data_IF_758073950070
#
_entry.id   IF_758073950070
#
_cell.length_a   1.000
_cell.length_b   1.000
_cell.length_c   1.000
_cell.angle_alpha   90.00
_cell.angle_beta   90.00
_cell.angle_gamma   90.00
#
_symmetry.space_group_name_H-M   'P 1'
#
loop_
_entity.id
_entity.type
_entity.pdbx_description
1 polymer ?
#
# COMPACT_ATOMS: atom_id res chain seq x y z
N UNK A 1 -14.91 -16.25 3.81
CA UNK A 1 -13.27 -16.33 3.18
C UNK A 1 -12.19 -16.83 4.11
N UNK A 2 -11.02 -18.00 3.68
CA UNK A 2 -9.92 -17.68 4.96
C UNK A 2 -9.01 -16.46 3.69
N UNK A 3 -8.37 -15.84 4.73
CA UNK A 3 -7.30 -14.54 4.86
C UNK A 3 -6.17 -15.26 4.64
N UNK A 4 -5.56 -14.74 3.84
CA UNK A 4 -4.26 -15.16 3.27
C UNK A 4 -3.41 -14.38 3.02
N UNK A 5 -2.45 -14.40 3.67
CA UNK A 5 -1.05 -13.65 3.41
C UNK A 5 -0.98 -13.55 1.92
N UNK A 6 -0.75 -11.91 0.80
CA UNK A 6 -0.85 -11.49 -0.24
C UNK A 6 1.47 -11.48 -0.11
N UNK A 7 1.98 -11.72 -0.94
CA UNK A 7 2.82 -11.61 -1.48
C UNK A 7 3.11 -10.48 -2.48
N UNK A 8 4.04 -9.56 -1.79
CA UNK A 8 3.94 -8.36 -3.71
C UNK A 8 5.50 -8.09 -3.58
N UNK A 9 6.54 -8.27 -4.45
CA UNK A 9 7.41 -7.74 -4.26
C UNK A 9 8.36 -8.32 -3.67
N UNK A 10 9.25 -7.74 -2.90
CA UNK A 10 9.86 -8.37 -1.37
C UNK A 10 8.95 -8.20 -0.50
N UNK A 11 7.50 -7.82 -0.37
CA UNK A 11 7.26 -7.80 0.78
C UNK A 11 6.20 -8.86 0.96
N UNK A 12 6.20 -10.02 2.04
CA UNK A 12 4.78 -10.91 2.79
C UNK A 12 3.75 -9.54 3.78
N UNK A 13 2.83 -9.18 2.95
CA UNK A 13 1.80 -8.71 3.72
C UNK A 13 1.50 -9.63 4.67
N UNK A 14 1.28 -8.82 6.11
CA UNK A 14 0.49 -9.60 7.24
C UNK A 14 -1.23 -9.66 6.49
N UNK A 15 -2.01 -10.30 7.46
CA UNK A 15 -3.66 -10.94 7.13
C UNK A 15 -4.15 -9.39 6.92
N UNK A 16 -3.62 -8.65 7.88
CA UNK A 16 -4.88 -7.38 7.80
C UNK A 16 -3.73 -6.34 7.06
N UNK A 17 -2.85 -6.17 6.63
CA UNK A 17 -2.89 -5.47 5.09
C UNK A 17 -3.29 -6.61 3.71
N UNK A 18 -3.08 -7.42 3.84
CA UNK A 18 -3.48 -8.69 2.51
C UNK A 18 -4.91 -7.83 2.36
N UNK A 19 -5.94 -7.76 3.38
CA UNK A 19 -7.46 -8.08 3.84
C UNK A 19 -7.78 -6.15 2.63
N UNK A 20 -6.77 -5.04 3.28
CA UNK A 20 -6.84 -3.96 3.10
C UNK A 20 -6.11 -3.59 1.90
N UNK A 21 -5.38 -4.25 1.51
CA UNK A 21 -5.41 -4.52 -0.20
C UNK A 21 -6.18 -5.56 -1.18
N UNK A 22 -7.01 -6.31 -0.70
CA UNK A 22 -7.70 -7.25 -1.09
C UNK A 22 -8.81 -5.72 -1.30
N UNK A 23 -9.61 -5.31 -0.11
CA UNK A 23 -10.51 -4.25 -0.19
C UNK A 23 -10.67 -3.21 -1.65
N UNK A 24 -9.15 -2.73 -1.57
CA UNK A 24 -8.64 -1.75 -2.57
C UNK A 24 -8.65 -2.26 -3.75
N UNK A 25 -8.32 -3.33 -4.26
CA UNK A 25 -8.29 -4.40 -5.90
C UNK A 25 -9.68 -4.85 -6.09
N UNK A 26 -10.27 -4.94 -5.23
CA UNK A 26 -11.59 -5.43 -5.27
C UNK A 26 -12.33 -4.66 -5.48
N UNK A 27 -12.23 -3.49 -5.40
CA UNK A 27 -13.64 -2.05 -6.03
C UNK A 27 -12.75 -1.49 -7.23
N UNK A 28 -11.63 -1.46 -7.76
CA UNK A 28 -10.65 -1.04 -8.37
C UNK A 28 -10.58 -2.40 -9.57
N UNK A 29 -10.59 -3.38 -9.40
CA UNK A 29 -10.30 -4.40 -10.13
C UNK A 29 -11.04 -5.86 -10.21
N UNK A 30 -12.48 -5.67 -9.72
CA UNK A 30 -13.59 -6.05 -9.36
C UNK A 30 -13.38 -8.14 -9.36
N UNK A 31 -12.01 -8.00 -8.40
CA UNK A 31 -11.59 -9.40 -8.03
C UNK A 31 -12.45 -10.26 -6.63
N UNK A 32 -12.37 -11.37 -6.46
CA UNK A 32 -13.63 -12.19 -5.90
C UNK A 32 -12.66 -12.81 -4.60
N UNK A 33 -11.54 -12.79 -5.36
CA UNK A 33 -10.69 -13.61 -4.10
C UNK A 33 -8.99 -13.59 -3.94
N UNK A 34 -8.57 -14.09 -2.94
CA UNK A 34 -7.26 -14.09 -2.23
C UNK A 34 -6.02 -13.92 -3.52
N UNK A 35 -6.53 -15.91 -3.95
CA UNK A 35 -5.94 -16.10 -4.90
C UNK A 35 -5.89 -15.27 -6.20
N UNK A 36 -6.86 -14.55 -6.65
CA UNK A 36 -6.73 -13.57 -8.08
C UNK A 36 -6.09 -12.47 -7.37
N UNK A 37 -6.20 -11.91 -6.31
CA UNK A 37 -5.16 -10.85 -5.49
C UNK A 37 -3.67 -11.32 -5.88
N UNK A 38 -3.12 -12.90 -5.66
CA UNK A 38 -2.12 -12.83 -5.69
C UNK A 38 -1.33 -13.05 -6.87
N UNK A 39 -2.08 -13.55 -7.76
CA UNK A 39 -2.05 -13.82 -9.39
C UNK A 39 -1.91 -12.36 -10.43
N UNK A 40 -2.54 -11.24 -9.61
CA UNK A 40 -2.33 -9.87 -9.84
C UNK A 40 -1.28 -9.19 -8.96
N UNK A 41 -0.88 -9.34 -8.14
CA UNK A 41 0.54 -8.46 -7.40
C UNK A 41 1.76 -9.54 -7.67
N UNK A 42 1.85 -10.65 -8.83
CA UNK A 42 3.00 -10.93 -9.40
C UNK A 42 3.41 -10.20 -10.11
N UNK A 43 2.61 -9.32 -10.69
CA UNK A 43 2.91 -8.48 -11.63
C UNK A 43 3.23 -6.75 -10.74
N UNK A 44 3.08 -6.57 -9.52
CA UNK A 44 3.31 -5.37 -9.00
C UNK A 44 4.81 -5.53 -8.46
N UNK A 45 5.15 -4.83 -7.73
CA UNK A 45 6.14 -4.70 -6.86
C UNK A 45 5.58 -3.45 -5.18
N UNK A 46 6.17 -3.50 -4.56
CA UNK A 46 6.14 -2.84 -2.92
C UNK A 46 7.30 -2.35 -2.95
N UNK A 47 7.08 -0.75 -2.10
CA UNK A 47 7.63 -0.47 -1.51
C UNK A 47 7.20 0.12 -0.06
N UNK A 48 8.23 0.07 1.16
CA UNK A 48 8.17 0.54 2.52
C UNK A 48 8.33 2.16 2.55
N UNK A 49 7.15 2.54 2.19
CA UNK A 49 7.89 4.13 2.86
C UNK A 49 7.99 4.77 4.20
N UNK A 50 9.10 4.62 4.59
CA UNK A 50 8.88 4.97 6.24
C UNK A 50 8.74 6.74 6.03
N UNK A 51 8.20 7.11 7.41
CA UNK A 51 7.90 8.39 7.58
C UNK A 51 9.25 9.16 7.40
N UNK A 52 9.30 10.01 6.62
CA UNK A 52 9.90 11.39 6.73
C UNK A 52 10.25 11.93 8.02
N UNK A 53 10.99 12.21 9.08
CA UNK A 53 10.75 12.77 10.42
C UNK A 53 11.46 14.63 9.73
N UNK A 54 11.51 14.68 8.72
CA UNK A 54 11.62 16.70 8.19
C UNK A 54 10.91 17.37 8.39
N UNK A 55 10.54 18.28 8.89
CA UNK A 55 9.60 18.88 8.98
C UNK A 55 9.34 19.80 7.90
N UNK A 56 8.46 19.50 6.89
CA UNK A 56 8.59 19.85 5.55
C UNK A 56 7.57 21.63 5.99
N UNK A 57 8.44 22.28 6.88
CA UNK A 57 8.11 23.85 7.46
C UNK A 57 8.68 25.05 6.10
N UNK A 58 9.76 24.46 5.67
CA UNK A 58 10.82 25.22 5.15
C UNK A 58 10.61 25.47 3.57
N UNK A 59 9.77 24.22 2.83
CA UNK A 59 9.92 24.60 1.22
C UNK A 59 8.21 24.70 0.78
N UNK A 60 7.31 24.70 1.08
CA UNK A 60 5.73 24.61 0.82
C UNK A 60 4.79 25.65 1.14
N UNK A 61 5.31 27.13 0.03
CA UNK A 61 4.12 28.14 0.75
C UNK A 61 2.68 27.57 0.18
N UNK A 62 1.73 27.80 1.67
CA UNK A 62 0.61 27.58 1.44
C UNK A 62 -0.78 26.84 0.88
N UNK A 63 -0.38 26.03 -0.33
CA UNK A 63 -1.00 25.38 -1.39
C UNK A 63 -0.99 23.55 -1.15
N UNK A 64 -0.07 23.11 0.12
CA UNK A 64 -0.54 22.04 -0.22
C UNK A 64 -1.59 21.47 0.61
N UNK A 65 -2.52 20.26 0.06
CA UNK A 65 -3.72 19.33 0.42
C UNK A 65 -2.86 19.19 2.25
N UNK A 66 -3.88 19.49 2.83
CA UNK A 66 -3.33 19.13 4.50
C UNK A 66 -3.15 17.27 4.50
N UNK A 67 -1.37 17.30 4.58
CA UNK A 67 -1.10 15.59 4.79
C UNK A 67 -1.49 16.03 6.67
N UNK A 68 -2.41 15.31 6.49
CA UNK A 68 -2.42 14.29 8.10
C UNK A 68 -1.29 13.97 8.64
N UNK A 69 -0.83 14.73 10.02
CA UNK A 69 0.52 14.37 10.16
C UNK A 69 0.57 13.01 10.85
N UNK A 70 0.66 11.87 9.92
CA UNK A 70 0.83 10.47 10.32
C UNK A 70 2.08 10.55 10.40
N UNK A 71 2.30 11.23 11.66
CA UNK A 71 4.08 11.12 12.20
C UNK A 71 4.33 9.65 12.81
N UNK A 72 4.99 8.94 12.23
CA UNK A 72 5.25 7.53 12.64
C UNK A 72 4.14 6.63 12.31
N UNK A 73 3.76 6.67 11.39
CA UNK A 73 3.41 5.54 10.25
C UNK A 73 4.14 5.40 9.28
N UNK A 74 4.15 3.94 9.23
CA UNK A 74 5.00 3.10 7.91
C UNK A 74 3.59 2.97 7.27
N UNK A 75 3.84 2.97 5.50
CA UNK A 75 2.97 2.69 4.32
C UNK A 75 3.74 2.30 3.74
N UNK A 76 2.80 0.71 3.03
CA UNK A 76 3.28 0.31 1.74
C UNK A 76 2.73 0.18 0.67
N UNK A 77 3.32 0.80 -0.19
CA UNK A 77 3.21 1.27 -1.75
C UNK A 77 3.41 0.15 -2.63
N UNK A 78 2.02 -0.29 -3.19
CA UNK A 78 2.16 -1.35 -4.32
C UNK A 78 1.94 -0.81 -5.67
N UNK A 79 2.53 -0.64 -6.69
CA UNK A 79 2.73 -0.21 -7.71
C UNK A 79 2.70 -1.31 -8.67
N UNK A 80 2.31 -0.74 -10.43
CA UNK A 80 2.16 -1.96 -11.13
C UNK A 80 3.80 -1.88 -11.82
N UNK A 81 4.61 -2.94 -12.14
CA UNK A 81 5.97 -2.44 -12.36
C UNK A 81 5.88 -2.42 -13.94
N UNK A 82 4.61 -3.19 -14.59
CA UNK A 82 4.77 -2.77 -16.48
C UNK A 82 4.16 -1.80 -16.92
N UNK A 83 2.80 -1.29 -16.32
CA UNK A 83 2.18 -0.33 -16.28
C UNK A 83 2.08 0.90 -15.17
N UNK A 84 1.91 2.21 -15.17
CA UNK A 84 2.17 3.29 -14.25
C UNK A 84 0.21 3.30 -13.61
N UNK A 85 -0.39 2.63 -14.09
CA UNK A 85 -1.85 3.39 -14.19
C UNK A 85 -2.17 2.61 -13.28
N UNK A 86 -2.02 1.78 -11.97
CA UNK A 86 -2.06 1.33 -10.92
C UNK A 86 -1.43 1.13 -9.71
N UNK A 87 -1.88 2.52 -8.51
CA UNK A 87 -0.87 2.00 -7.01
C UNK A 87 -1.84 2.25 -6.61
N UNK A 88 -1.73 1.40 -5.16
CA UNK A 88 -2.38 1.13 -4.17
C UNK A 88 -1.46 1.68 -2.93
N UNK A 89 -1.75 2.62 -1.65
CA UNK A 89 -1.01 3.43 -0.45
C UNK A 89 -2.04 2.45 0.26
N UNK A 90 -1.40 1.23 1.05
CA UNK A 90 -1.85 0.56 2.60
C UNK A 90 -0.83 0.97 3.58
N UNK A 91 -1.39 1.30 5.36
CA UNK A 91 -0.95 1.42 5.95
C UNK A 91 -0.24 0.33 6.11
N UNK A 92 1.09 0.29 6.62
CA UNK A 92 1.39 -1.13 7.00
C UNK A 92 1.04 -1.00 9.10
N UNK A 93 0.64 -2.37 9.06
CA UNK A 93 0.75 -2.88 10.42
C UNK A 93 1.98 -2.51 11.09
N UNK A 94 1.68 -1.97 12.56
CA UNK A 94 2.62 -2.05 13.37
C UNK A 94 3.63 -3.76 13.47
N UNK A 95 4.20 -4.21 12.60
CA UNK A 95 4.77 -5.37 12.12
C UNK A 95 5.88 -5.09 13.95
N UNK A 96 5.63 -5.97 14.40
CA UNK A 96 5.98 -6.13 16.02
C UNK A 96 7.59 -5.85 16.31
#
# INVERSE_FOLDING_TARGET
>A
MQKQRITVGYVELTDEESERLFEKVRKDKGIEGYAELQGLMDDYDSQVIEPQEEPLKDMLGDEAPPEESDKGMRYIEVFNKLEEDSRYRIKASKQH
#
